data_IF_401922107520
#
_entry.id   IF_401922107520
#
_cell.length_a   1.000
_cell.length_b   1.000
_cell.length_c   1.000
_cell.angle_alpha   90.00
_cell.angle_beta   90.00
_cell.angle_gamma   90.00
#
_symmetry.space_group_name_H-M   'P 1'
#
loop_
_entity.id
_entity.type
_entity.pdbx_description
1 polymer ?
#
# COMPACT_ATOMS: atom_id res chain seq x y z
N UNK A 1 18.16 18.12 12.04
CA UNK A 1 17.80 16.51 13.19
C UNK A 1 17.15 16.03 12.43
N UNK A 2 17.67 14.86 12.57
CA UNK A 2 16.60 13.94 11.67
C UNK A 2 15.54 13.11 12.83
N UNK A 3 14.56 12.49 11.65
CA UNK A 3 13.27 11.91 12.28
C UNK A 3 13.54 10.71 12.33
N UNK A 4 12.80 9.87 13.11
CA UNK A 4 12.54 8.65 13.63
C UNK A 4 11.33 7.98 13.18
N UNK A 5 11.05 7.08 12.11
CA UNK A 5 9.97 6.25 11.77
C UNK A 5 9.84 4.78 12.45
N UNK A 6 8.97 4.67 13.25
CA UNK A 6 8.68 3.21 14.04
C UNK A 6 7.40 2.62 13.53
N UNK A 7 7.77 1.61 13.55
CA UNK A 7 6.46 0.55 12.24
C UNK A 7 5.57 -0.48 13.31
N UNK A 8 4.79 -0.36 14.72
CA UNK A 8 4.03 -1.15 15.25
C UNK A 8 3.76 -2.43 14.60
N UNK A 9 4.51 -3.19 15.09
CA UNK A 9 3.61 -4.57 14.48
C UNK A 9 2.28 -5.18 14.93
N UNK A 10 1.62 -4.75 15.80
CA UNK A 10 -0.14 -4.75 16.80
C UNK A 10 -0.01 -3.93 17.27
N UNK A 11 -0.99 -3.40 17.72
CA UNK A 11 -2.43 -2.47 18.47
C UNK A 11 -1.34 -2.22 19.95
N UNK A 12 -0.94 -3.18 20.65
CA UNK A 12 -0.54 -2.60 22.01
C UNK A 12 0.83 -2.11 21.85
N UNK A 13 1.85 -2.32 20.56
CA UNK A 13 2.96 -1.28 20.61
C UNK A 13 2.54 0.13 20.08
N UNK A 14 1.67 0.35 19.02
CA UNK A 14 1.03 1.32 19.22
C UNK A 14 0.68 2.00 20.16
N UNK A 15 -0.09 1.41 20.88
CA UNK A 15 -0.80 2.73 21.83
C UNK A 15 0.36 3.07 23.15
N UNK A 16 1.30 2.12 22.96
CA UNK A 16 2.06 1.75 24.20
C UNK A 16 3.09 3.28 23.35
N UNK A 17 3.73 3.26 22.43
CA UNK A 17 4.52 4.18 21.61
C UNK A 17 3.52 5.80 21.62
N UNK A 18 2.49 5.61 21.37
CA UNK A 18 1.49 6.74 21.68
C UNK A 18 1.51 7.90 23.23
N UNK A 19 1.05 6.88 24.00
CA UNK A 19 1.14 7.23 25.10
C UNK A 19 2.87 7.64 25.96
N UNK A 20 4.33 7.18 24.96
CA UNK A 20 5.26 7.17 25.42
C UNK A 20 5.42 9.50 24.49
N UNK A 21 5.02 8.87 23.75
CA UNK A 21 5.00 10.25 22.73
C UNK A 21 4.13 11.52 23.35
N UNK A 22 3.04 11.66 23.87
CA UNK A 22 2.03 11.76 24.45
C UNK A 22 2.97 12.17 25.88
N UNK A 23 3.53 11.55 26.97
CA UNK A 23 4.35 11.80 27.69
C UNK A 23 5.47 12.47 27.26
N UNK A 24 6.48 12.44 26.77
CA UNK A 24 7.36 13.58 26.46
C UNK A 24 7.11 14.58 25.72
N UNK A 25 5.83 14.77 25.53
CA UNK A 25 5.08 16.09 24.51
C UNK A 25 5.92 16.26 23.09
N UNK A 26 6.46 14.79 22.25
CA UNK A 26 6.52 14.73 20.88
C UNK A 26 5.75 14.37 20.12
N UNK A 27 5.62 15.30 19.31
CA UNK A 27 4.74 15.42 18.41
C UNK A 27 4.62 14.30 17.01
N UNK A 28 4.01 13.97 17.61
CA UNK A 28 3.30 12.30 16.33
C UNK A 28 2.32 12.40 15.41
N UNK A 29 2.36 11.67 14.18
CA UNK A 29 0.92 11.59 13.36
C UNK A 29 0.73 10.25 13.03
N UNK A 30 -1.05 10.21 13.07
CA UNK A 30 -1.11 8.52 13.16
C UNK A 30 -1.95 8.44 11.28
N UNK A 31 -0.50 8.28 10.68
CA UNK A 31 -1.05 7.62 9.50
C UNK A 31 -1.94 6.16 9.70
N UNK A 32 -3.00 5.86 9.50
CA UNK A 32 -3.46 4.67 8.65
C UNK A 32 -2.52 3.86 8.15
N UNK A 33 -2.32 2.28 8.10
CA UNK A 33 -1.93 1.97 6.61
C UNK A 33 -3.21 2.11 5.93
N UNK A 34 -3.08 2.73 5.02
CA UNK A 34 -3.60 1.97 3.67
C UNK A 34 -2.91 1.06 3.56
N UNK A 35 -3.28 -0.06 3.89
CA UNK A 35 -3.04 -1.65 3.98
C UNK A 35 -3.35 -2.27 2.43
N UNK A 36 -4.09 -1.44 1.47
CA UNK A 36 -4.01 -1.37 0.50
C UNK A 36 -3.38 0.11 -0.45
N UNK A 37 -2.00 0.35 -0.95
CA UNK A 37 -1.63 1.36 -1.89
C UNK A 37 -2.75 1.08 -3.21
N UNK A 38 -3.54 0.25 -3.08
CA UNK A 38 -4.22 0.01 -4.47
C UNK A 38 -5.48 0.91 -4.04
N UNK A 39 -6.58 0.94 -5.17
CA UNK A 39 -7.91 1.48 -4.72
C UNK A 39 -8.66 -0.19 -5.14
N UNK A 40 -10.08 -0.74 -4.24
CA UNK A 40 -10.37 -1.38 -4.46
C UNK A 40 -10.76 -2.07 -6.03
N UNK A 41 -11.10 -0.90 -7.00
CA UNK A 41 -10.90 -0.80 -8.35
C UNK A 41 -9.68 -1.74 -9.20
N UNK A 42 -8.55 -1.52 -8.89
CA UNK A 42 -7.14 -1.46 -9.20
C UNK A 42 -7.10 -3.38 -8.73
N UNK A 43 -7.41 -3.51 -7.65
CA UNK A 43 -7.46 -5.37 -7.32
C UNK A 43 -8.32 -6.16 -8.32
N UNK A 44 -9.94 -5.06 -8.82
CA UNK A 44 -10.87 -5.95 -9.70
C UNK A 44 -10.22 -6.19 -10.59
N UNK A 45 -9.87 -5.14 -11.54
CA UNK A 45 -8.59 -5.08 -12.59
C UNK A 45 -7.45 -6.37 -12.47
N UNK A 46 -7.28 -6.16 -11.73
CA UNK A 46 -6.31 -6.86 -11.54
C UNK A 46 -6.48 -8.68 -11.39
N UNK A 47 -7.95 -8.95 -11.03
CA UNK A 47 -8.45 -9.93 -10.93
C UNK A 47 -8.78 -10.78 -12.15
N UNK A 48 -9.71 -9.93 -12.78
CA UNK A 48 -10.09 -9.96 -14.44
C UNK A 48 -8.65 -10.00 -15.20
N UNK A 49 -7.78 -9.49 -15.00
CA UNK A 49 -6.97 -9.30 -16.18
C UNK A 49 -6.20 -11.17 -16.08
N UNK A 50 -6.28 -11.45 -15.07
CA UNK A 50 -5.41 -12.61 -14.94
C UNK A 50 -6.78 -13.99 -14.97
N UNK A 51 -8.12 -13.79 -15.11
CA UNK A 51 -9.20 -14.80 -15.35
C UNK A 51 -9.46 -14.27 -17.48
N UNK A 52 -8.79 -13.57 -17.30
CA UNK A 52 -8.76 -12.75 -19.26
C UNK A 52 -7.52 -13.49 -19.88
N UNK A 53 -6.47 -13.70 -18.96
CA UNK A 53 -5.01 -14.27 -19.24
C UNK A 53 -5.69 -15.81 -19.17
N UNK A 54 -6.40 -16.61 -18.41
CA UNK A 54 -6.60 -17.61 -18.30
C UNK A 54 -7.20 -18.31 -19.43
N UNK A 55 -8.06 -17.21 -19.86
CA UNK A 55 -9.21 -17.69 -20.74
C UNK A 55 -8.84 -17.20 -22.43
N UNK A 56 -7.70 -16.87 -22.41
CA UNK A 56 -7.06 -16.42 -23.63
C UNK A 56 -7.22 -15.21 -24.05
N UNK A 57 -8.20 -14.56 -23.22
CA UNK A 57 -8.83 -13.15 -23.56
C UNK A 57 -7.74 -11.95 -23.54
N UNK A 58 -6.95 -12.12 -24.33
CA UNK A 58 -5.70 -11.22 -24.21
C UNK A 58 -5.45 -10.50 -25.80
N UNK A 59 -4.66 -9.81 -25.82
CA UNK A 59 -3.85 -8.61 -26.88
C UNK A 59 -2.57 -9.12 -26.67
N UNK A 60 -1.46 -9.60 -27.21
CA UNK A 60 0.24 -9.60 -27.00
C UNK A 60 0.07 -8.46 -28.28
N UNK A 61 0.49 -6.97 -27.56
CA UNK A 61 1.22 -5.72 -28.50
C UNK A 61 2.92 -5.97 -28.17
N UNK A 62 3.20 -5.93 -29.92
CA UNK A 62 4.79 -6.22 -29.82
C UNK A 62 5.28 -5.05 -29.62
N UNK A 63 6.32 -4.59 -28.96
CA UNK A 63 7.14 -3.09 -29.00
C UNK A 63 7.40 -2.13 -29.65
N UNK A 64 7.74 -2.84 -31.05
CA UNK A 64 7.60 -2.09 -32.35
C UNK A 64 6.04 -1.52 -32.34
N UNK A 65 4.66 -2.08 -32.13
CA UNK A 65 3.52 -1.81 -32.47
C UNK A 65 3.35 0.00 -31.23
N UNK A 66 4.01 0.18 -30.34
CA UNK A 66 4.27 0.87 -29.47
C UNK A 66 4.43 2.46 -29.94
N UNK A 67 5.29 2.46 -30.82
CA UNK A 67 6.40 3.68 -30.88
C UNK A 67 5.46 4.27 -32.54
N UNK A 68 4.60 3.55 -33.55
CA UNK A 68 4.33 4.64 -34.10
C UNK A 68 3.41 6.39 -34.65
#
# INVERSE_FOLDING_TARGET
MEAITIHPQNKEQANLFEQLARTLKVPFEKTKKTTNPYNDEFEKKMKRAEEDKKAGRYKAIKTADLWK
#
